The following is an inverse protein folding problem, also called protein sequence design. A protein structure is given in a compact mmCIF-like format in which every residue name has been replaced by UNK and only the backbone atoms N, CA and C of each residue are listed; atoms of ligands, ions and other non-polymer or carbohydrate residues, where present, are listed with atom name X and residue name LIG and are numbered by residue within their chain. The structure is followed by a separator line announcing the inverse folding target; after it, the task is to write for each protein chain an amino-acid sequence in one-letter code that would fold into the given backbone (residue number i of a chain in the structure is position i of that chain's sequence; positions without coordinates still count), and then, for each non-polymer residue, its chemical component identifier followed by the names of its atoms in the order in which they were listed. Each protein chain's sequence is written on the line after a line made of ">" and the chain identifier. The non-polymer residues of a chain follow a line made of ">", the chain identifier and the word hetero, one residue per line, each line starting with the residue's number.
data_IF_067359908965
#
_entry.id   IF_067359908965
#
_cell.length_a   1.000
_cell.length_b   1.000
_cell.length_c   1.000
_cell.angle_alpha   90.00
_cell.angle_beta   90.00
_cell.angle_gamma   90.00
#
_symmetry.space_group_name_H-M   'P 1'
#
loop_
_entity.id
_entity.type
_entity.pdbx_description
1 polymer ?
#
# COMPACT_ATOMS: atom_id res chain seq x y z
N UNK A 1 -42.93 -26.13 74.67
CA UNK A 1 -42.02 -24.57 75.62
C UNK A 1 -40.49 -23.81 74.62
N UNK A 2 -40.53 -23.31 74.51
CA UNK A 2 -40.07 -21.52 74.94
C UNK A 2 -38.66 -22.45 75.13
N UNK A 3 -37.11 -21.16 74.35
CA UNK A 3 -37.04 -20.54 74.87
C UNK A 3 -35.64 -21.03 75.42
N UNK A 4 -34.41 -20.26 74.84
CA UNK A 4 -33.72 -19.45 74.42
C UNK A 4 -32.66 -19.55 73.29
N UNK A 5 -31.68 -19.30 72.38
CA UNK A 5 -31.08 -18.38 71.97
C UNK A 5 -29.53 -18.34 72.71
N UNK A 6 -28.55 -18.65 71.54
CA UNK A 6 -27.46 -17.69 71.76
C UNK A 6 -26.72 -17.67 70.25
N UNK A 7 -26.37 -16.47 69.61
CA UNK A 7 -25.74 -16.14 68.62
C UNK A 7 -24.46 -17.09 68.44
N UNK A 8 -24.05 -17.58 67.13
CA UNK A 8 -22.96 -17.84 66.32
C UNK A 8 -23.02 -16.70 65.33
N UNK A 9 -22.06 -15.96 65.66
CA UNK A 9 -21.61 -15.09 64.40
C UNK A 9 -20.62 -15.60 63.27
N UNK A 10 -20.89 -16.82 62.27
CA UNK A 10 -20.52 -16.62 61.81
C UNK A 10 -19.83 -15.82 60.86
N UNK A 11 -18.77 -15.71 60.54
CA UNK A 11 -18.32 -14.27 59.71
C UNK A 11 -17.57 -15.60 57.63
N UNK A 12 -18.88 -15.27 57.15
CA UNK A 12 -19.01 -15.44 55.85
C UNK A 12 -17.93 -14.75 55.09
N UNK A 13 -16.89 -14.97 54.82
CA UNK A 13 -15.81 -14.90 53.84
C UNK A 13 -16.42 -14.62 52.55
N UNK A 14 -17.18 -13.94 52.00
CA UNK A 14 -17.66 -13.06 50.16
C UNK A 14 -16.39 -13.52 49.72
N UNK A 15 -16.57 -14.45 48.73
CA UNK A 15 -15.32 -14.39 47.38
C UNK A 15 -15.87 -12.92 46.91
N UNK A 16 -14.72 -12.12 46.67
CA UNK A 16 -14.75 -11.20 45.81
C UNK A 16 -14.91 -11.43 44.50
N UNK A 17 -15.75 -11.09 43.71
CA UNK A 17 -15.48 -11.44 42.23
C UNK A 17 -14.17 -10.95 42.42
N UNK A 18 -13.69 -12.21 41.17
CA UNK A 18 -12.32 -11.68 40.52
C UNK A 18 -12.51 -11.18 39.62
N UNK A 19 -12.04 -9.81 39.21
CA UNK A 19 -11.96 -9.08 38.11
C UNK A 19 -11.18 -9.51 37.45
N UNK A 20 -11.61 -10.38 36.10
CA UNK A 20 -10.86 -10.55 35.59
C UNK A 20 -10.47 -8.86 34.68
N UNK A 21 -8.78 -9.13 35.11
CA UNK A 21 -8.37 -8.36 34.03
C UNK A 21 -8.44 -8.42 32.30
N UNK A 22 -9.50 -7.59 31.79
CA UNK A 22 -9.67 -6.91 30.62
C UNK A 22 -8.41 -6.65 29.99
N UNK A 23 -7.55 -6.75 29.58
CA UNK A 23 -6.64 -6.56 28.68
C UNK A 23 -6.85 -5.04 28.15
N UNK A 24 -6.24 -3.84 28.89
CA UNK A 24 -6.18 -2.35 28.85
C UNK A 24 -5.47 -2.56 27.08
N UNK A 25 -6.12 -1.78 26.49
CA UNK A 25 -5.11 -1.28 25.30
C UNK A 25 -4.32 0.18 25.46
N UNK A 26 -3.33 0.34 26.00
CA UNK A 26 -2.34 0.91 26.03
C UNK A 26 -1.60 1.41 26.93
N UNK A 27 -0.07 0.56 26.64
CA UNK A 27 1.12 1.13 27.09
C UNK A 27 2.45 0.82 26.06
N UNK A 28 2.25 1.82 24.80
CA UNK A 28 2.87 1.29 23.93
C UNK A 28 3.70 2.82 23.73
N UNK A 29 4.82 2.57 24.81
CA UNK A 29 5.91 3.26 24.80
C UNK A 29 7.10 2.66 25.62
N UNK A 30 7.53 1.73 25.47
CA UNK A 30 9.13 1.38 26.29
C UNK A 30 10.23 0.96 25.06
N UNK A 31 11.14 1.40 25.05
CA UNK A 31 12.02 1.60 24.57
C UNK A 31 12.79 0.15 24.86
N UNK A 32 12.06 -1.12 23.74
CA UNK A 32 12.86 -1.96 23.73
C UNK A 32 13.19 -2.40 22.23
N UNK A 33 14.20 -2.87 21.76
CA UNK A 33 14.82 -3.37 20.36
C UNK A 33 13.33 -4.00 19.84
N UNK A 34 13.53 -4.37 18.66
CA UNK A 34 12.40 -4.80 18.07
C UNK A 34 12.59 -5.48 17.04
N UNK A 35 12.76 -7.00 16.50
CA UNK A 35 13.15 -7.82 15.56
C UNK A 35 13.10 -7.47 13.99
N UNK A 36 13.93 -7.14 13.48
CA UNK A 36 13.91 -6.91 11.80
C UNK A 36 14.32 -7.38 11.14
N UNK A 37 14.47 -7.21 9.60
CA UNK A 37 14.67 -7.70 8.58
C UNK A 37 14.78 -6.78 8.08
N UNK A 38 16.00 -6.56 7.24
CA UNK A 38 17.18 -5.28 6.90
C UNK A 38 17.30 -6.13 4.81
N UNK A 39 16.90 -5.53 4.07
CA UNK A 39 17.68 -5.52 2.41
C UNK A 39 17.87 -4.12 1.88
N UNK A 40 18.68 -4.61 0.69
CA UNK A 40 18.70 -3.78 -0.47
C UNK A 40 18.16 -4.27 -1.35
N UNK A 41 17.15 -3.64 -2.36
CA UNK A 41 15.97 -3.83 -3.18
C UNK A 41 16.77 -3.19 -4.82
N UNK A 42 16.65 -3.42 -5.76
CA UNK A 42 16.62 -2.39 -7.21
C UNK A 42 15.21 -2.40 -7.08
N UNK A 43 14.72 -1.75 -7.86
CA UNK A 43 13.32 -1.39 -8.27
C UNK A 43 13.86 -0.66 -9.47
N UNK A 44 12.77 -0.96 -10.56
CA UNK A 44 12.04 -0.58 -11.68
C UNK A 44 10.96 0.44 -11.96
N UNK A 45 10.86 1.32 -13.30
CA UNK A 45 9.39 1.15 -13.50
C UNK A 45 8.32 1.67 -12.64
N UNK A 46 8.79 2.45 -11.58
CA UNK A 46 7.50 3.17 -10.93
C UNK A 46 6.74 4.19 -11.50
N UNK A 47 5.06 4.02 -11.43
CA UNK A 47 3.84 4.95 -12.07
C UNK A 47 4.45 6.57 -12.63
N UNK A 48 4.28 7.07 -13.65
CA UNK A 48 4.89 8.40 -13.89
C UNK A 48 6.40 8.35 -13.96
N UNK A 49 7.32 7.52 -13.96
CA UNK A 49 8.60 7.69 -14.36
C UNK A 49 9.02 7.75 -15.96
N UNK A 50 9.11 8.29 -16.77
CA UNK A 50 9.21 8.14 -18.21
C UNK A 50 10.48 7.14 -18.45
N UNK A 51 11.42 7.01 -17.58
CA UNK A 51 12.91 6.21 -17.88
C UNK A 51 12.96 5.21 -17.10
N UNK A 52 13.47 4.27 -17.84
CA UNK A 52 13.48 2.90 -17.33
C UNK A 52 15.17 2.84 -16.10
N UNK A 53 15.10 3.70 -15.21
CA UNK A 53 16.21 3.89 -14.34
C UNK A 53 16.15 2.77 -13.54
N UNK A 54 17.20 2.29 -12.71
CA UNK A 54 16.89 1.58 -11.78
C UNK A 54 17.38 2.12 -10.37
N UNK A 55 16.26 1.78 -9.32
CA UNK A 55 16.83 2.65 -8.04
C UNK A 55 17.12 1.59 -6.79
N UNK A 56 18.10 2.45 -6.28
CA UNK A 56 18.55 1.48 -4.77
C UNK A 56 17.61 2.20 -4.17
N UNK A 57 17.62 1.14 -3.34
CA UNK A 57 16.23 0.99 -1.75
C UNK A 57 17.09 0.70 -0.75
N UNK A 58 17.19 1.06 0.06
CA UNK A 58 17.55 0.34 1.62
C UNK A 58 16.07 0.24 2.41
N UNK A 59 15.71 -0.99 2.77
CA UNK A 59 13.88 -1.76 3.43
C UNK A 59 14.94 -2.32 4.72
N UNK A 60 14.06 -1.72 5.98
CA UNK A 60 13.64 -2.36 6.78
C UNK A 60 12.15 -2.76 7.16
N UNK A 61 12.10 -3.82 8.03
CA UNK A 61 10.76 -4.87 7.81
C UNK A 61 11.25 -4.69 9.63
N UNK A 62 9.69 -4.63 10.03
CA UNK A 62 9.31 -5.02 11.60
C UNK A 62 7.71 -5.27 11.76
N UNK A 63 7.20 -6.50 12.08
CA UNK A 63 5.76 -6.60 11.98
C UNK A 63 4.74 -5.44 10.89
N UNK A 64 4.19 -4.90 11.71
CA UNK A 64 3.07 -3.96 10.75
C UNK A 64 4.13 -2.57 10.04
N UNK A 65 5.34 -2.61 10.52
CA UNK A 65 6.39 -1.36 10.21
C UNK A 65 7.20 -1.96 9.03
N UNK A 66 7.33 -0.56 8.23
CA UNK A 66 7.94 -0.58 7.09
C UNK A 66 8.97 0.86 6.88
N UNK A 67 10.41 0.36 7.12
CA UNK A 67 11.11 1.91 6.60
C UNK A 67 11.71 1.47 4.77
N UNK A 68 11.91 2.51 4.34
CA UNK A 68 12.26 2.26 3.17
C UNK A 68 13.21 3.67 2.70
N UNK A 69 14.03 3.56 2.56
CA UNK A 69 14.85 5.20 1.80
C UNK A 69 15.17 4.56 0.37
N UNK A 70 14.89 5.80 -0.19
CA UNK A 70 15.39 5.58 -1.90
C UNK A 70 16.46 7.10 -1.88
N UNK A 71 17.68 6.01 -2.12
CA UNK A 71 18.79 7.00 -2.05
C UNK A 71 18.67 8.48 -3.11
N UNK A 72 17.87 7.95 -4.46
CA UNK A 72 18.46 8.41 -5.54
C UNK A 72 17.34 9.63 -5.61
N UNK A 73 16.27 9.45 -4.55
CA UNK A 73 15.21 10.80 -4.64
C UNK A 73 15.91 11.10 -3.39
N UNK A 74 16.38 11.11 -2.55
CA UNK A 74 16.33 11.68 -1.27
C UNK A 74 15.28 11.90 0.05
N UNK A 75 14.37 10.48 -0.21
CA UNK A 75 12.87 10.08 0.64
C UNK A 75 13.09 9.06 1.12
N UNK A 76 12.95 9.15 2.68
CA UNK A 76 12.29 8.19 3.12
C UNK A 76 10.62 7.75 3.32
N UNK A 77 10.23 6.92 3.17
CA UNK A 77 8.82 6.36 3.28
C UNK A 77 8.88 5.37 4.43
N UNK A 78 7.92 5.89 5.72
CA UNK A 78 8.00 4.90 6.65
C UNK A 78 6.40 4.80 7.21
N UNK A 79 6.33 3.56 6.93
CA UNK A 79 4.58 2.95 7.47
C UNK A 79 4.70 2.38 8.65
N UNK A 80 3.48 3.11 9.64
CA UNK A 80 3.09 2.78 10.49
C UNK A 80 1.70 2.12 10.34
N UNK A 81 1.75 0.65 9.92
CA UNK A 81 0.53 -0.07 9.72
C UNK A 81 0.04 -0.61 11.62
N UNK A 82 0.94 -1.00 12.43
CA UNK A 82 0.72 -0.97 13.40
C UNK A 82 -0.24 0.43 14.47
N UNK A 83 -0.35 1.31 13.97
CA UNK A 83 -1.17 2.89 14.74
C UNK A 83 -2.44 2.60 14.24
N UNK A 84 -3.03 3.20 14.66
CA UNK A 84 -5.17 3.36 14.63
C UNK A 84 -5.21 4.55 14.28
N UNK A 85 -5.94 5.27 13.40
CA UNK A 85 -5.62 4.86 11.73
C UNK A 85 -4.01 4.28 11.31
N UNK A 86 -3.83 3.70 10.34
CA UNK A 86 -2.15 3.21 10.11
C UNK A 86 -1.58 4.55 8.86
N UNK A 87 -0.69 4.75 9.31
CA UNK A 87 -0.23 6.07 8.76
C UNK A 87 1.06 5.49 7.46
N UNK A 88 1.53 6.67 6.37
CA UNK A 88 1.96 6.49 5.77
C UNK A 88 2.62 7.75 5.98
N UNK A 89 4.05 8.10 6.31
CA UNK A 89 4.77 9.32 6.44
C UNK A 89 5.58 9.03 4.98
N UNK A 90 6.55 10.29 4.32
CA UNK A 90 7.24 10.55 3.43
C UNK A 90 7.85 11.66 4.13
N UNK A 91 8.94 11.25 4.62
CA UNK A 91 10.48 12.02 5.37
C UNK A 91 11.50 12.46 3.97
N UNK A 92 11.99 13.91 4.53
CA UNK A 92 13.17 14.46 2.85
C UNK A 92 14.12 13.60 3.65
N UNK A 93 15.02 13.80 2.99
CA UNK A 93 16.28 12.98 3.48
C UNK A 93 17.16 13.91 3.99
N UNK A 94 16.94 15.07 4.64
CA UNK A 94 17.80 15.88 5.19
C UNK A 94 16.81 15.65 6.79
N UNK A 95 15.95 15.15 6.92
CA UNK A 95 14.80 14.65 8.04
C UNK A 95 14.28 15.73 8.53
N UNK A 96 14.14 17.38 7.21
CA UNK A 96 13.56 18.33 8.03
C UNK A 96 12.14 18.43 8.07
N UNK A 97 11.64 17.52 6.56
CA UNK A 97 10.37 17.43 6.38
C UNK A 97 9.75 16.27 6.46
N UNK A 98 8.61 16.04 6.46
CA UNK A 98 7.71 14.83 6.35
C UNK A 98 5.96 15.56 5.77
N UNK A 99 5.46 14.57 4.86
CA UNK A 99 3.83 14.36 4.59
C UNK A 99 3.25 13.45 5.00
N UNK A 100 2.46 13.44 5.38
CA UNK A 100 1.39 12.26 5.87
C UNK A 100 0.57 11.81 4.58
N UNK A 101 0.88 10.91 4.22
CA UNK A 101 -0.29 10.44 2.73
C UNK A 101 -1.65 9.96 3.18
N UNK A 102 -2.24 10.74 3.63
CA UNK A 102 -4.10 10.30 4.08
C UNK A 102 -4.66 9.94 3.10
N UNK A 103 -4.38 9.73 1.84
CA UNK A 103 -4.82 8.92 0.97
C UNK A 103 -4.25 7.49 0.17
N UNK A 104 -3.74 6.81 1.19
CA UNK A 104 -2.47 5.41 1.07
C UNK A 104 -3.26 5.15 -0.03
N UNK A 105 -4.39 4.34 -0.78
CA UNK A 105 -4.63 3.36 -1.46
C UNK A 105 -5.89 3.99 -2.78
N UNK A 106 -4.84 5.82 -2.49
CA UNK A 106 -5.94 6.75 -3.91
C UNK A 106 -5.96 6.13 -5.26
N UNK A 107 -4.75 5.51 -5.43
CA UNK A 107 -5.05 4.83 -6.70
C UNK A 107 -5.96 3.96 -7.44
N UNK A 108 -6.16 3.04 -5.85
CA UNK A 108 -6.98 1.97 -6.21
C UNK A 108 -8.82 2.39 -6.43
N UNK A 109 -8.87 3.67 -4.98
CA UNK A 109 -9.96 4.37 -5.12
C UNK A 109 -10.31 4.74 -6.40
N UNK A 110 -9.65 5.62 -6.74
CA UNK A 110 -9.88 6.44 -8.26
C UNK A 110 -10.07 5.17 -9.58
N UNK A 111 -9.62 3.79 -9.57
CA UNK A 111 -9.78 2.76 -10.29
C UNK A 111 -10.46 2.19 -10.13
N UNK A 112 -11.29 2.26 -8.70
CA UNK A 112 -12.88 1.95 -8.61
C UNK A 112 -14.06 2.78 -9.15
N UNK A 113 -14.02 3.75 -9.02
CA UNK A 113 -14.58 4.85 -9.79
C UNK A 113 -14.72 4.57 -11.11
N UNK A 114 -13.75 4.66 -11.54
CA UNK A 114 -13.85 4.18 -13.01
C UNK A 114 -14.23 3.07 -13.36
N UNK A 115 -13.58 1.95 -12.83
CA UNK A 115 -14.85 0.85 -12.95
C UNK A 115 -16.63 0.88 -13.00
N UNK A 116 -16.90 1.56 -12.12
CA UNK A 116 -18.14 1.78 -12.08
C UNK A 116 -18.87 2.86 -12.81
N UNK A 117 -17.99 3.58 -13.59
CA UNK A 117 -18.52 4.31 -14.58
C UNK A 117 -18.07 3.54 -15.73
N UNK A 118 -17.68 3.16 -15.81
CA UNK A 118 -17.01 1.75 -17.25
C UNK A 118 -18.32 0.52 -17.29
N UNK A 119 -18.98 0.12 -16.00
CA UNK A 119 -20.29 -0.61 -16.03
C UNK A 119 -21.20 0.24 -16.26
N UNK A 120 -21.14 1.29 -15.69
CA UNK A 120 -22.71 1.90 -15.90
C UNK A 120 -22.80 2.24 -17.81
N UNK A 121 -21.91 2.83 -17.65
CA UNK A 121 -21.70 2.94 -19.98
C UNK A 121 -22.20 1.95 -20.76
N UNK A 122 -21.49 0.71 -20.02
CA UNK A 122 -21.72 -0.45 -20.94
C UNK A 122 -23.24 -1.67 -20.39
N UNK A 123 -24.16 -0.53 -19.50
CA UNK A 123 -25.21 -1.31 -19.35
C UNK A 123 -26.43 -1.57 -20.12
N UNK A 124 -26.45 -0.57 -21.12
CA UNK A 124 -27.56 -0.54 -22.13
C UNK A 124 -27.23 -1.46 -23.65
N UNK A 125 -25.95 -2.34 -23.30
CA UNK A 125 -24.96 -2.59 -24.44
C UNK A 125 -25.88 -3.97 -24.33
N UNK A 126 -25.95 -4.35 -26.24
CA UNK A 126 -26.27 -6.05 -26.69
C UNK A 126 -24.92 -7.39 -25.24
N UNK A 127 -26.06 -8.27 -25.13
CA UNK A 127 -25.24 -8.78 -24.17
C UNK A 127 -24.11 -9.32 -24.37
N UNK A 128 -24.35 -9.68 -25.44
CA UNK A 128 -22.37 -10.02 -26.12
C UNK A 128 -21.66 -9.08 -25.84
N UNK A 129 -21.86 -7.70 -26.85
CA UNK A 129 -20.97 -6.65 -26.53
C UNK A 129 -19.73 -6.50 -25.06
N UNK A 130 -21.32 -6.29 -24.48
CA UNK A 130 -21.47 -5.65 -22.95
C UNK A 130 -20.16 -6.63 -22.10
N UNK A 131 -20.00 -8.38 -22.55
CA UNK A 131 -19.29 -9.17 -22.17
C UNK A 131 -18.44 -9.27 -22.60
N UNK A 132 -17.47 -8.74 -23.71
CA UNK A 132 -17.06 -8.57 -24.43
C UNK A 132 -16.04 -7.29 -24.13
N UNK A 133 -16.49 -6.42 -23.72
CA UNK A 133 -16.16 -5.19 -23.06
C UNK A 133 -15.51 -5.10 -21.83
N UNK A 134 -16.53 -5.97 -20.62
CA UNK A 134 -16.19 -6.27 -19.98
C UNK A 134 -14.80 -7.36 -19.43
N UNK A 135 -15.21 -8.28 -20.23
CA UNK A 135 -13.87 -8.81 -20.28
C UNK A 135 -12.81 -8.13 -20.76
N UNK A 136 -12.84 -7.33 -22.06
CA UNK A 136 -11.23 -6.63 -22.42
C UNK A 136 -11.17 -5.68 -20.87
N UNK A 137 -11.75 -5.21 -20.27
CA UNK A 137 -11.66 -4.35 -19.26
C UNK A 137 -11.24 -5.15 -17.86
N UNK A 138 -11.25 -6.31 -17.74
CA UNK A 138 -11.18 -7.54 -16.97
C UNK A 138 -11.98 -6.62 -15.69
N UNK A 139 -12.72 -6.48 -15.88
CA UNK A 139 -14.33 -6.53 -14.76
C UNK A 139 -14.90 -7.70 -14.85
N UNK A 140 -14.68 -8.36 -13.47
CA UNK A 140 -15.92 -9.22 -13.18
C UNK A 140 -17.54 -8.34 -12.63
N UNK A 141 -18.36 -8.95 -12.79
CA UNK A 141 -19.71 -8.53 -11.85
C UNK A 141 -20.25 -9.76 -11.57
N UNK A 142 -21.21 -9.45 -9.95
CA UNK A 142 -21.84 -10.50 -9.37
C UNK A 142 -23.08 -10.82 -9.80
N UNK A 143 -23.72 -11.80 -9.39
CA UNK A 143 -25.12 -11.32 -9.28
C UNK A 143 -25.96 -10.32 -9.78
N UNK A 144 -25.53 -9.48 -8.77
CA UNK A 144 -26.15 -8.06 -8.33
C UNK A 144 -25.59 -6.63 -9.39
N UNK A 145 -24.90 -7.41 -10.33
CA UNK A 145 -24.24 -6.62 -11.74
C UNK A 145 -22.87 -5.35 -10.75
N UNK A 146 -23.27 -5.70 -9.91
CA UNK A 146 -21.96 -5.02 -8.77
C UNK A 146 -20.52 -5.59 -9.37
N UNK A 147 -19.01 -4.77 -9.43
CA UNK A 147 -17.95 -4.62 -9.86
C UNK A 147 -17.48 -5.84 -8.68
N UNK A 148 -16.89 -7.15 -8.89
CA UNK A 148 -16.01 -7.72 -7.99
C UNK A 148 -14.65 -8.14 -7.98
N UNK A 149 -13.59 -8.65 -7.44
CA UNK A 149 -12.26 -8.77 -8.01
C UNK A 149 -12.20 -10.20 -7.40
N UNK A 150 -11.92 -10.98 -8.06
CA UNK A 150 -11.31 -12.15 -8.28
C UNK A 150 -10.17 -12.49 -8.49
N UNK A 151 -9.85 -13.01 -6.94
CA UNK A 151 -7.84 -13.03 -7.32
C UNK A 151 -7.64 -14.84 -7.56
N UNK A 152 -6.79 -15.21 -8.82
CA UNK A 152 -6.37 -16.19 -9.04
C UNK A 152 -5.00 -16.63 -8.84
N UNK A 153 -4.23 -18.07 -8.20
CA UNK A 153 -2.10 -17.71 -8.48
C UNK A 153 -2.44 -19.10 -8.94
N UNK A 154 -1.36 -19.26 -9.73
CA UNK A 154 -1.03 -19.65 -10.88
C UNK A 154 0.62 -19.83 -10.07
N UNK A 155 1.18 -21.48 -9.48
CA UNK A 155 2.13 -21.89 -9.52
C UNK A 155 2.71 -22.17 -10.52
N UNK A 156 4.05 -21.62 -11.03
CA UNK A 156 4.20 -21.87 -12.14
C UNK A 156 5.28 -22.92 -12.00
N UNK A 157 5.28 -24.17 -12.42
CA UNK A 157 6.26 -25.66 -11.79
C UNK A 157 7.12 -25.76 -12.77
N UNK A 158 8.66 -24.83 -12.65
CA UNK A 158 9.70 -24.85 -13.51
C UNK A 158 10.39 -26.20 -14.08
N UNK A 159 9.82 -26.25 -15.51
CA UNK A 159 10.40 -27.43 -16.58
C UNK A 159 12.22 -26.99 -16.95
N UNK A 160 12.60 -25.85 -16.58
CA UNK A 160 13.65 -25.51 -17.72
C UNK A 160 14.82 -24.43 -17.65
N UNK A 161 13.99 -23.54 -16.34
CA UNK A 161 14.90 -22.17 -15.71
C UNK A 161 14.80 -21.55 -14.54
N UNK A 162 14.87 -22.72 -13.45
CA UNK A 162 14.87 -22.20 -11.48
C UNK A 162 16.31 -21.33 -11.42
N UNK A 163 16.56 -20.13 -11.38
CA UNK A 163 17.17 -19.90 -10.58
C UNK A 163 17.11 -20.60 -9.44
N UNK A 164 18.36 -21.33 -8.90
CA UNK A 164 18.55 -22.24 -7.88
C UNK A 164 17.23 -22.16 -6.55
N UNK A 165 16.31 -23.27 -6.66
CA UNK A 165 15.17 -23.04 -5.71
C UNK A 165 14.10 -22.10 -5.08
N UNK A 166 13.99 -21.23 -6.23
CA UNK A 166 12.97 -20.27 -6.41
C UNK A 166 11.93 -21.09 -6.64
N UNK A 167 11.10 -20.53 -6.27
CA UNK A 167 9.24 -20.62 -6.30
C UNK A 167 8.60 -19.79 -7.07
N UNK A 168 8.25 -19.65 -8.15
CA UNK A 168 7.55 -18.54 -9.18
C UNK A 168 6.01 -19.07 -9.08
N UNK A 169 5.27 -17.31 -8.50
CA UNK A 169 4.42 -17.62 -8.47
C UNK A 169 3.25 -16.23 -8.73
N UNK A 170 2.36 -16.56 -10.12
CA UNK A 170 1.29 -15.35 -10.84
C UNK A 170 0.65 -15.34 -9.63
N UNK A 171 -0.10 -13.77 -9.67
CA UNK A 171 -1.22 -13.73 -9.01
C UNK A 171 -2.58 -12.83 -10.48
N UNK A 172 -3.22 -12.91 -10.53
CA UNK A 172 -4.25 -12.92 -11.43
C UNK A 172 -5.10 -11.82 -10.52
N UNK A 173 -6.04 -10.73 -11.03
CA UNK A 173 -6.97 -10.19 -10.48
C UNK A 173 -8.03 -10.29 -11.89
N UNK A 174 -8.90 -10.78 -12.02
CA UNK A 174 -10.41 -10.86 -13.32
C UNK A 174 -9.79 -11.10 -14.03
N UNK A 175 -8.21 -12.37 -14.30
CA UNK A 175 -7.69 -12.65 -15.31
C UNK A 175 -6.50 -11.68 -15.89
N UNK A 176 -5.95 -10.65 -15.22
CA UNK A 176 -5.33 -9.62 -15.28
C UNK A 176 -4.27 -10.06 -14.72
N UNK A 177 -3.11 -10.50 -15.41
CA UNK A 177 -1.38 -10.64 -14.43
C UNK A 177 -1.79 -8.93 -13.52
N UNK A 178 -1.03 -9.26 -12.06
CA UNK A 178 -1.01 -8.12 -10.73
C UNK A 178 0.43 -8.19 -10.71
N UNK A 179 0.65 -9.71 -10.30
CA UNK A 179 2.48 -9.60 -9.68
C UNK A 179 2.64 -11.19 -10.27
N UNK A 180 4.07 -10.88 -10.79
CA UNK A 180 4.68 -12.41 -10.83
C UNK A 180 5.98 -12.26 -10.09
N UNK A 181 6.24 -13.18 -9.09
CA UNK A 181 6.94 -13.27 -7.98
C UNK A 181 7.96 -14.76 -8.00
N UNK A 182 9.14 -14.18 -7.52
CA UNK A 182 9.45 -14.89 -7.39
C UNK A 182 10.11 -15.38 -5.82
N UNK A 183 10.06 -16.61 -5.12
CA UNK A 183 9.61 -16.84 -3.78
C UNK A 183 10.81 -17.70 -3.11
N UNK A 184 11.80 -17.39 -2.20
CA UNK A 184 13.08 -17.91 -1.67
C UNK A 184 12.18 -18.43 -0.61
N UNK A 185 12.72 -19.95 -0.74
CA UNK A 185 12.14 -20.85 0.66
C UNK A 185 13.08 -20.04 1.92
N UNK A 186 12.28 -19.44 2.24
CA UNK A 186 12.65 -18.63 3.63
C UNK A 186 11.69 -17.75 4.66
N UNK A 187 11.47 -18.14 5.63
CA UNK A 187 10.98 -18.32 6.77
C UNK A 187 11.12 -16.48 7.04
N UNK A 188 10.94 -15.83 6.92
CA UNK A 188 10.81 -14.15 6.99
C UNK A 188 9.35 -13.92 7.68
N UNK A 189 9.21 -13.57 9.15
CA UNK A 189 8.39 -13.51 10.05
C UNK A 189 7.23 -11.80 9.81
N UNK A 190 7.76 -11.27 8.46
CA UNK A 190 7.46 -9.91 8.36
C UNK A 190 7.07 -9.51 6.57
N UNK A 191 6.08 -9.02 6.24
CA UNK A 191 5.89 -8.76 4.45
C UNK A 191 6.19 -6.96 4.09
N UNK A 192 6.69 -6.85 2.85
CA UNK A 192 6.68 -5.74 2.39
C UNK A 192 5.46 -5.32 1.69
N UNK A 193 3.95 -6.40 1.59
CA UNK A 193 2.96 -6.08 0.92
C UNK A 193 1.79 -5.31 1.74
N UNK A 194 2.26 -5.04 3.14
CA UNK A 194 1.13 -3.70 3.77
C UNK A 194 1.71 -2.30 2.74
N UNK A 195 3.08 -1.96 2.79
CA UNK A 195 3.62 -0.75 1.77
C UNK A 195 3.07 -0.92 0.60
N UNK A 196 2.97 -2.13 -0.19
CA UNK A 196 2.27 -1.80 -1.57
C UNK A 196 0.60 -1.86 -1.71
N UNK A 197 0.33 -2.12 -0.58
CA UNK A 197 -1.36 -1.87 -0.09
C UNK A 197 -2.03 -0.28 0.10
N UNK A 198 -0.67 0.02 0.96
CA UNK A 198 -0.62 0.80 1.61
C UNK A 198 -0.34 2.55 0.55
N UNK A 199 0.26 2.31 -0.61
CA UNK A 199 1.13 3.36 -1.90
C UNK A 199 0.01 2.96 -2.99
N UNK A 200 -1.38 2.06 -3.06
CA UNK A 200 -2.31 1.35 -3.61
C UNK A 200 -1.58 0.71 -4.91
N UNK A 201 -0.31 -0.01 -4.79
CA UNK A 201 0.21 -0.67 -6.00
C UNK A 201 -0.53 -2.11 -5.78
N UNK A 202 -0.55 -2.49 -4.64
CA UNK A 202 -2.10 -3.78 -4.85
C UNK A 202 -3.41 -3.27 -4.35
N UNK A 203 -4.73 -4.04 -5.11
CA UNK A 203 -5.83 -3.76 -4.04
C UNK A 203 -5.76 -4.27 -2.74
N UNK A 204 -7.07 -4.29 -1.96
CA UNK A 204 -7.14 -4.93 -0.37
C UNK A 204 -6.84 -6.69 -0.74
N UNK A 205 -7.70 -7.13 -1.66
CA UNK A 205 -8.12 -8.20 -2.09
C UNK A 205 -6.38 -8.81 -2.58
N UNK A 206 -5.65 -8.04 -3.71
CA UNK A 206 -4.49 -8.95 -3.65
C UNK A 206 -3.47 -8.97 -2.69
N UNK A 207 -3.74 -8.07 -1.99
CA UNK A 207 -2.32 -7.66 -0.67
C UNK A 207 -2.97 -8.99 0.38
N UNK A 208 -4.02 -9.30 0.38
CA UNK A 208 -4.53 -10.46 1.68
C UNK A 208 -3.79 -11.97 1.03
N UNK A 209 -4.03 -11.96 -0.12
CA UNK A 209 -3.96 -13.12 -1.26
C UNK A 209 -2.05 -12.73 -0.81
N UNK A 210 -1.45 -11.90 -1.10
CA UNK A 210 0.44 -12.09 -1.44
C UNK A 210 0.87 -12.44 -0.39
N UNK A 211 -0.12 -11.44 1.32
CA UNK A 211 0.20 -11.64 2.32
C UNK A 211 0.15 -13.28 2.69
N UNK A 212 -0.20 -14.06 2.52
CA UNK A 212 -0.50 -15.17 3.16
C UNK A 212 0.32 -16.24 2.20
N UNK A 213 0.93 -15.80 0.88
CA UNK A 213 2.06 -16.65 0.41
C UNK A 213 2.85 -17.59 1.10
N UNK A 214 3.52 -18.96 0.15
CA UNK A 214 4.56 -19.26 1.15
C UNK A 214 6.22 -18.87 1.19
N UNK A 215 6.70 -18.20 1.92
CA UNK A 215 8.22 -17.78 1.25
C UNK A 215 8.07 -16.45 0.93
N UNK A 216 9.33 -16.15 0.91
CA UNK A 216 9.52 -14.38 0.78
C UNK A 216 9.32 -13.85 -0.72
N UNK A 217 9.02 -13.09 -1.41
CA UNK A 217 9.00 -12.74 -2.46
C UNK A 217 10.74 -12.01 -2.52
N UNK A 218 11.79 -12.33 -3.34
CA UNK A 218 12.99 -12.08 -3.38
C UNK A 218 13.50 -11.15 -4.72
N UNK A 219 12.64 -11.35 -5.54
CA UNK A 219 12.17 -10.35 -6.94
C UNK A 219 10.87 -10.91 -8.08
N UNK A 220 10.60 -9.78 -8.89
CA UNK A 220 9.57 -10.59 -9.42
C UNK A 220 9.01 -8.60 -10.43
N UNK A 221 7.97 -8.68 -10.73
CA UNK A 221 6.95 -7.57 -11.60
C UNK A 221 6.23 -7.55 -10.74
N UNK A 222 5.40 -6.45 -9.91
CA UNK A 222 4.22 -5.68 -9.68
C UNK A 222 3.77 -5.07 -10.73
N UNK A 223 2.20 -5.49 -11.31
CA UNK A 223 1.78 -4.45 -12.52
C UNK A 223 0.98 -3.89 -12.09
N UNK A 224 1.29 -2.25 -11.49
CA UNK A 224 0.67 -1.50 -10.81
C UNK A 224 -0.76 -1.13 -11.78
N UNK A 225 -1.88 -1.54 -11.47
CA UNK A 225 -3.07 -1.49 -11.85
C UNK A 225 -3.65 -0.20 -11.83
N UNK A 226 -3.69 1.51 -12.55
CA UNK A 226 -4.06 2.45 -12.20
C UNK A 226 -5.54 2.09 -12.96
N UNK A 227 -6.10 3.31 -12.90
CA UNK A 227 -7.59 3.59 -13.54
C UNK A 227 -7.52 3.97 -15.28
N UNK A 228 -6.25 3.79 -15.46
CA UNK A 228 -6.06 4.06 -17.39
C UNK A 228 -4.79 3.44 -17.33
N UNK A 229 -4.25 2.90 -17.00
CA UNK A 229 -2.59 2.54 -17.14
C UNK A 229 -2.52 1.06 -16.68
N UNK A 230 -1.39 -0.02 -16.96
CA UNK A 230 -0.65 -0.69 -15.80
C UNK A 230 0.68 0.18 -16.10
N UNK A 231 1.49 0.10 -14.84
CA UNK A 231 2.71 0.13 -14.48
C UNK A 231 3.90 -0.70 -13.86
N UNK A 232 4.34 -1.63 -14.99
CA UNK A 232 5.08 -2.60 -14.36
C UNK A 232 6.20 -1.85 -13.42
N UNK A 233 6.53 -2.83 -12.18
CA UNK A 233 7.04 -2.28 -10.89
C UNK A 233 8.14 -3.60 -10.94
N UNK A 234 8.99 -3.82 -11.18
CA UNK A 234 10.05 -4.57 -11.78
C UNK A 234 11.16 -4.68 -9.99
N UNK A 235 10.88 -6.03 -9.36
CA UNK A 235 11.98 -5.71 -8.11
C UNK A 235 13.57 -6.73 -8.07
N UNK A 236 14.01 -6.72 -7.29
CA UNK A 236 15.11 -7.22 -7.06
C UNK A 236 15.71 -7.42 -5.69
N UNK A 237 15.55 -7.79 -4.65
CA UNK A 237 16.09 -7.97 -3.03
C UNK A 237 17.74 -8.43 -3.41
N UNK A 238 18.30 -7.78 -2.73
CA UNK A 238 20.02 -8.69 -2.27
C UNK A 238 19.76 -8.03 -0.51
N UNK A 239 21.16 -9.27 -0.43
CA UNK A 239 21.44 -8.66 1.09
C UNK A 239 20.80 -8.83 2.35
N UNK A 240 19.91 -9.98 2.15
CA UNK A 240 18.57 -10.38 3.43
C UNK A 240 19.58 -10.31 4.86
N UNK A 241 19.45 -9.62 5.89
CA UNK A 241 19.72 -9.89 7.37
C UNK A 241 18.51 -9.60 8.22
N UNK A 242 18.61 -10.49 9.09
CA UNK A 242 18.25 -10.71 10.33
C UNK A 242 18.63 -9.45 11.11
N UNK A 243 18.06 -8.83 12.01
CA UNK A 243 18.84 -7.86 13.03
C UNK A 243 17.83 -7.12 13.99
N UNK A 244 17.54 -6.70 14.54
CA UNK A 244 17.09 -5.24 15.75
C UNK A 244 17.63 -4.41 15.92
N UNK A 245 16.21 -2.97 16.03
CA UNK A 245 16.44 -1.39 16.41
C UNK A 245 15.61 -1.55 17.40
N UNK A 246 15.77 -0.31 17.78
CA UNK A 246 15.03 0.82 18.88
C UNK A 246 13.76 0.78 18.00
N UNK A 247 12.24 0.50 18.69
CA UNK A 247 11.47 0.91 18.09
C UNK A 247 11.10 2.04 17.54
N UNK A 248 11.76 2.68 18.37
CA UNK A 248 11.58 4.57 17.55
C UNK A 248 12.29 4.37 16.19
N UNK A 249 12.69 3.59 15.84
CA UNK A 249 13.56 3.90 14.44
C UNK A 249 12.20 4.05 13.31
N UNK A 250 11.06 3.56 13.64
CA UNK A 250 9.85 3.64 12.82
C UNK A 250 9.15 4.89 12.94
N UNK A 251 9.86 5.99 13.99
CA UNK A 251 9.24 7.30 14.12
C UNK A 251 9.52 8.28 13.15
N UNK A 252 8.72 8.92 13.59
CA UNK A 252 9.30 10.38 12.74
C UNK A 252 10.94 11.08 13.38
N UNK A 253 11.68 11.61 12.76
CA UNK A 253 12.56 12.22 13.25
C UNK A 253 12.41 13.22 13.93
N UNK A 254 13.00 13.17 15.44
CA UNK A 254 12.94 14.58 16.10
C UNK A 254 13.07 15.86 15.19
N UNK A 255 12.34 16.62 16.16
CA UNK A 255 11.99 18.31 14.99
C UNK A 255 11.73 18.05 13.88
N UNK A 256 11.12 17.18 12.80
CA UNK A 256 10.89 16.87 11.52
C UNK A 256 9.41 17.58 11.68
N UNK A 257 9.03 18.69 10.70
CA UNK A 257 8.04 19.65 10.72
C UNK A 257 7.11 18.74 9.68
N UNK A 258 5.91 19.28 10.15
CA UNK A 258 4.89 18.76 8.87
C UNK A 258 4.82 19.77 7.84
N UNK A 259 4.62 18.94 6.33
CA UNK A 259 4.81 19.92 5.64
C UNK A 259 3.60 20.14 5.24
N UNK A 260 2.76 21.08 5.63
CA UNK A 260 1.52 21.38 5.43
C UNK A 260 1.45 21.32 3.74
N UNK A 261 0.89 20.85 3.03
CA UNK A 261 0.90 20.48 1.80
C UNK A 261 -0.88 21.54 1.76
N UNK A 262 -0.55 22.95 0.91
CA UNK A 262 -1.73 23.63 0.48
C UNK A 262 -2.79 22.54 -0.19
N UNK A 263 -3.91 22.72 0.73
CA UNK A 263 -5.22 22.18 0.12
C UNK A 263 -5.50 22.87 -1.47
N UNK A 264 -4.95 23.84 -1.68
CA UNK A 264 -5.51 24.54 -2.76
C UNK A 264 -4.29 25.21 -3.61
N UNK A 265 -3.67 24.75 -4.67
CA UNK A 265 -2.86 24.99 -5.67
C UNK A 265 -2.95 25.81 -6.56
N UNK A 266 -2.40 26.51 -7.68
CA UNK A 266 -2.94 26.98 -8.78
C UNK A 266 -3.00 26.36 -9.57
N UNK A 267 -3.82 26.10 -10.93
CA UNK A 267 -3.42 25.38 -11.91
C UNK A 267 -2.42 25.98 -13.06
N UNK A 268 -1.28 25.33 -13.56
CA UNK A 268 -0.37 26.49 -14.22
C UNK A 268 -0.76 26.84 -15.76
N UNK A 269 -1.57 26.41 -16.24
CA UNK A 269 -2.36 26.50 -17.44
C UNK A 269 -3.54 28.08 -17.08
N UNK A 270 -3.96 27.89 -16.69
CA UNK A 270 -5.57 29.16 -16.26
C UNK A 270 -5.57 30.02 -15.10
N UNK A 271 -4.20 29.59 -14.22
CA UNK A 271 -3.92 30.51 -12.94
C UNK A 271 -5.04 30.51 -12.41
N UNK A 272 -6.31 29.70 -12.44
CA UNK A 272 -7.30 29.58 -11.01
C UNK A 272 -6.84 28.74 -10.18
N UNK A 273 -7.50 28.57 -8.67
CA UNK A 273 -7.21 27.75 -7.81
C UNK A 273 -7.71 26.56 -8.26
N UNK A 274 -7.44 25.29 -7.88
CA UNK A 274 -7.54 23.93 -7.77
C UNK A 274 -7.49 22.88 -6.40
N UNK A 275 -8.13 22.78 -5.56
CA UNK A 275 -8.11 21.71 -4.91
C UNK A 275 -7.17 20.68 -5.46
N UNK A 276 -6.30 20.40 -4.46
CA UNK A 276 -5.65 19.31 -4.92
C UNK A 276 -6.32 18.10 -4.93
N UNK A 277 -7.54 17.47 -3.83
CA UNK A 277 -8.13 16.78 -4.13
C UNK A 277 -9.24 16.52 -4.96
N UNK A 278 -9.70 17.50 -5.47
CA UNK A 278 -10.91 17.89 -6.51
C UNK A 278 -10.53 18.43 -7.76
N UNK A 279 -9.12 18.12 -7.90
CA UNK A 279 -8.48 18.62 -9.20
C UNK A 279 -8.58 17.08 -10.65
N UNK A 280 -9.70 18.15 -11.26
CA UNK A 280 -9.90 17.37 -12.86
C UNK A 280 -9.08 16.53 -13.40
N UNK A 281 -7.75 17.00 -13.14
CA UNK A 281 -6.64 16.49 -13.84
C UNK A 281 -5.40 16.22 -12.62
N UNK A 282 -4.25 15.58 -12.84
CA UNK A 282 -2.54 15.61 -12.29
C UNK A 282 -1.46 14.86 -13.02
N UNK A 283 -0.74 15.59 -12.67
CA UNK A 283 0.39 15.24 -13.46
C UNK A 283 1.60 15.45 -12.68
N UNK A 284 2.76 14.52 -13.35
CA UNK A 284 4.41 15.12 -12.16
C UNK A 284 5.14 15.94 -13.26
N UNK A 285 5.55 16.86 -12.71
CA UNK A 285 6.63 17.76 -13.89
C UNK A 285 7.90 16.61 -14.04
N UNK A 286 8.98 17.47 -14.39
CA UNK A 286 10.50 16.79 -14.75
C UNK A 286 11.21 16.69 -13.83
N UNK A 287 10.69 17.04 -12.60
CA UNK A 287 11.66 17.25 -11.28
C UNK A 287 10.74 16.46 -10.20
N UNK A 288 9.51 15.67 -10.50
CA UNK A 288 8.67 15.10 -10.17
C UNK A 288 7.51 15.60 -9.38
N UNK A 289 7.57 16.61 -9.26
CA UNK A 289 6.39 17.59 -8.31
C UNK A 289 5.21 17.27 -8.72
N UNK A 290 3.80 17.32 -8.03
CA UNK A 290 2.32 17.07 -8.29
C UNK A 290 2.16 18.21 -9.18
N UNK A 291 1.90 18.48 -10.15
CA UNK A 291 0.03 19.92 -10.79
C UNK A 291 -0.58 19.35 -10.88
N UNK A 292 -1.62 20.07 -10.49
CA UNK A 292 -2.76 20.22 -10.51
C UNK A 292 -3.54 20.53 -11.66
N UNK A 293 -4.54 20.56 -12.25
CA UNK A 293 -5.50 21.04 -13.21
C UNK A 293 -7.06 21.02 -13.11
N UNK A 294 -7.34 22.17 -12.74
CA UNK A 294 -8.76 22.65 -12.71
C UNK A 294 -9.27 22.01 -13.86
N UNK A 295 -9.60 21.75 -14.88
CA UNK A 295 -10.02 20.91 -15.58
C UNK A 295 -9.51 20.23 -16.85
N UNK A 296 -9.91 19.33 -17.48
CA UNK A 296 -9.42 18.05 -18.27
C UNK A 296 -8.23 18.93 -19.62
N UNK A 297 -9.00 20.06 -19.81
CA UNK A 297 -8.80 20.56 -20.88
C UNK A 297 -7.27 21.52 -21.11
N UNK A 298 -6.88 21.45 -19.28
CA UNK A 298 -5.80 22.45 -19.00
C UNK A 298 -4.93 21.35 -18.86
N UNK A 299 -5.22 20.19 -18.29
CA UNK A 299 -4.19 19.38 -18.66
C UNK A 299 -3.80 18.79 -19.94
N UNK A 300 -4.46 18.89 -20.87
CA UNK A 300 -4.40 18.10 -22.48
C UNK A 300 -3.66 19.55 -23.02
N UNK A 301 -3.86 21.03 -22.70
CA UNK A 301 -2.68 21.65 -22.97
C UNK A 301 -1.49 21.89 -22.62
N UNK A 302 -1.39 21.61 -21.52
CA UNK A 302 -0.42 21.18 -20.65
C UNK A 302 0.65 20.14 -21.31
N UNK A 303 -0.34 19.51 -21.75
CA UNK A 303 0.68 17.89 -22.52
C UNK A 303 1.20 18.67 -23.99
N UNK A 304 0.16 19.34 -24.42
CA UNK A 304 0.52 19.80 -25.88
C UNK A 304 2.44 20.39 -25.45
N UNK A 305 1.77 21.99 -24.53
CA UNK A 305 3.08 22.34 -24.54
C UNK A 305 4.44 21.67 -23.91
N UNK A 306 4.11 20.39 -23.35
CA UNK A 306 5.15 20.06 -22.69
C UNK A 306 5.96 18.83 -23.47
N UNK A 307 5.65 18.55 -24.74
CA UNK A 307 5.91 17.46 -25.82
C UNK A 307 6.35 18.71 -26.85
N UNK A 308 5.77 20.04 -27.07
CA UNK A 308 6.69 20.54 -27.74
C UNK A 308 7.98 21.67 -27.06
N UNK A 309 8.08 21.45 -25.65
CA UNK A 309 9.25 21.60 -24.99
C UNK A 309 10.45 20.42 -25.07
N UNK A 310 10.15 19.15 -25.92
CA UNK A 310 11.03 18.24 -25.78
C UNK A 310 11.83 18.01 -27.03
#
# INVERSE_FOLDING_TARGET
>A
MKLLSWLCLALVSLPLPSVANDPTPADRSVGGAVPVVTFLQEVTGRPGSPESKTYQQKVVLSADRVWVLDERRNLIQILRGDLNPAVLWEVSSDLARYREVTDLSRIQKDRRTQELQFVRRVADLPQEEKREMLKGAHIRLNDQGEPIREIELEEVTSSEVAEDGLRQVKVYENGRLVADLKLASMEIPFSFAPLHEATGAFSREVFEVIRDLKGFPVSGTIYVVTATLTHPLEFKIREIEKGSVEASFFDLPEDCQKEEQRAFLNCPICGSEVERESSAARARDREGQWIFFKTRECFSEWKKQRKARQ
#
